data_IF_930533716830
#
_entry.id   IF_930533716830
#
_cell.length_a   1.000
_cell.length_b   1.000
_cell.length_c   1.000
_cell.angle_alpha   90.00
_cell.angle_beta   90.00
_cell.angle_gamma   90.00
#
_symmetry.space_group_name_H-M   'P 1'
#
loop_
_entity.id
_entity.type
_entity.pdbx_description
1 polymer ?
#
# COMPACT_ATOMS: atom_id res chain seq x y z
N UNK A 1 -25.11 10.17 -27.33
CA UNK A 1 -23.61 10.18 -26.70
C UNK A 1 -23.59 11.09 -25.35
N UNK A 2 -23.01 9.71 -24.33
CA UNK A 2 -23.43 10.32 -23.08
C UNK A 2 -21.98 11.26 -22.74
N UNK A 3 -22.09 12.13 -22.31
CA UNK A 3 -20.91 13.20 -21.26
C UNK A 3 -19.91 12.62 -20.95
N UNK A 4 -18.86 12.54 -21.32
CA UNK A 4 -17.35 11.94 -21.05
C UNK A 4 -17.26 12.08 -19.68
N UNK A 5 -17.70 11.29 -18.79
CA UNK A 5 -17.61 11.27 -17.55
C UNK A 5 -15.91 11.55 -16.64
N UNK A 6 -15.26 12.00 -15.49
CA UNK A 6 -14.51 11.98 -15.10
C UNK A 6 -13.73 10.72 -15.24
N UNK A 7 -14.02 9.81 -14.96
CA UNK A 7 -13.33 8.43 -15.41
C UNK A 7 -12.74 8.30 -16.23
N UNK A 8 -13.48 8.70 -17.71
CA UNK A 8 -13.26 8.74 -19.19
C UNK A 8 -11.86 9.35 -19.10
N UNK A 9 -11.94 10.62 -18.55
CA UNK A 9 -10.71 11.49 -18.44
C UNK A 9 -9.44 11.06 -17.84
N UNK A 10 -9.81 10.27 -16.60
CA UNK A 10 -8.41 9.80 -16.02
C UNK A 10 -8.06 8.12 -16.37
N UNK A 11 -9.20 7.47 -17.45
CA UNK A 11 -8.51 6.18 -18.38
C UNK A 11 -8.03 7.07 -19.27
N UNK A 12 -8.09 8.16 -20.08
CA UNK A 12 -7.35 8.63 -21.29
C UNK A 12 -5.61 9.15 -20.54
N UNK A 13 -5.80 9.78 -20.32
CA UNK A 13 -4.82 10.82 -19.68
C UNK A 13 -3.75 9.63 -18.93
N UNK A 14 -4.27 8.45 -18.30
CA UNK A 14 -3.82 7.36 -17.98
C UNK A 14 -3.03 6.37 -19.22
N UNK A 15 -3.65 6.37 -19.97
CA UNK A 15 -3.10 5.89 -21.44
C UNK A 15 -2.57 6.42 -22.07
N UNK A 16 -2.21 8.01 -21.96
CA UNK A 16 -1.22 8.65 -22.88
C UNK A 16 0.36 9.27 -21.75
N UNK A 17 -0.23 8.53 -20.26
CA UNK A 17 0.80 8.68 -20.06
C UNK A 17 1.96 7.41 -19.84
N UNK A 18 0.82 6.27 -19.74
CA UNK A 18 1.74 4.68 -20.10
C UNK A 18 2.02 4.83 -21.49
N UNK A 19 1.67 5.49 -22.93
CA UNK A 19 2.57 5.70 -23.72
C UNK A 19 3.76 6.29 -24.02
N UNK A 20 3.97 6.93 -22.88
CA UNK A 20 5.58 8.18 -23.12
C UNK A 20 4.60 9.76 -23.57
N UNK A 21 3.23 9.69 -23.70
CA UNK A 21 3.06 11.27 -24.06
C UNK A 21 2.52 11.99 -23.20
N UNK A 22 4.20 12.49 -22.26
CA UNK A 22 3.64 13.34 -21.12
C UNK A 22 2.62 14.71 -21.55
N UNK A 23 3.41 15.36 -22.50
CA UNK A 23 2.37 16.91 -23.14
C UNK A 23 1.26 16.59 -23.30
N UNK A 24 0.77 15.36 -23.67
CA UNK A 24 -0.73 15.30 -23.66
C UNK A 24 -1.73 15.04 -22.82
N UNK A 25 -0.81 13.47 -21.83
CA UNK A 25 -1.37 13.38 -20.59
C UNK A 25 -1.60 15.07 -19.41
N UNK A 26 -1.08 15.74 -19.80
CA UNK A 26 -0.88 17.06 -18.68
C UNK A 26 -2.57 17.65 -19.64
N UNK A 27 -1.88 17.68 -20.70
CA UNK A 27 -3.53 18.53 -21.46
C UNK A 27 -4.96 18.12 -21.26
N UNK A 28 -4.87 17.11 -20.92
CA UNK A 28 -5.95 16.07 -20.55
C UNK A 28 -6.06 16.00 -18.56
N UNK A 29 -5.86 16.17 -18.12
CA UNK A 29 -6.01 16.87 -17.03
C UNK A 29 -5.91 17.76 -16.33
N UNK A 30 -4.93 18.44 -17.27
CA UNK A 30 -5.83 20.34 -16.79
C UNK A 30 -7.17 20.51 -17.37
N UNK A 31 -7.60 20.08 -18.66
CA UNK A 31 -9.18 20.05 -19.42
C UNK A 31 -9.40 18.98 -18.21
N UNK A 32 -9.72 18.06 -17.92
CA UNK A 32 -10.12 17.26 -16.75
C UNK A 32 -10.51 18.17 -15.49
N UNK A 33 -9.66 18.54 -15.25
CA UNK A 33 -9.64 18.96 -13.36
C UNK A 33 -10.04 20.53 -13.69
N UNK A 34 -10.25 20.93 -15.04
CA UNK A 34 -11.26 22.43 -14.66
C UNK A 34 -12.61 22.17 -14.94
N UNK A 35 -13.19 20.78 -15.33
CA UNK A 35 -14.47 20.08 -15.45
C UNK A 35 -15.06 19.17 -13.98
N UNK A 36 -14.19 18.74 -13.35
CA UNK A 36 -14.10 17.85 -12.10
C UNK A 36 -13.77 17.75 -11.29
N UNK A 37 -12.88 19.31 -10.33
CA UNK A 37 -11.97 19.68 -9.34
C UNK A 37 -12.48 18.51 -8.63
N UNK A 38 -13.45 18.06 -7.80
CA UNK A 38 -13.60 17.49 -7.50
C UNK A 38 -13.19 15.85 -7.10
N UNK A 39 -13.05 15.52 -8.01
CA UNK A 39 -12.96 14.24 -8.41
C UNK A 39 -10.81 13.97 -8.01
N UNK A 40 -10.91 13.09 -6.79
CA UNK A 40 -9.11 13.05 -6.53
C UNK A 40 -8.58 12.66 -7.24
N UNK A 41 -8.37 11.30 -7.99
CA UNK A 41 -7.56 10.79 -8.43
C UNK A 41 -6.90 11.20 -10.02
N UNK A 42 -7.78 12.29 -10.37
CA UNK A 42 -7.03 13.29 -11.30
C UNK A 42 -6.10 14.13 -10.78
N UNK A 43 -6.56 14.82 -9.54
CA UNK A 43 -5.06 15.70 -8.60
C UNK A 43 -3.70 14.68 -8.45
N UNK A 44 -4.57 13.37 -7.88
CA UNK A 44 -3.44 12.62 -7.89
C UNK A 44 -2.36 12.13 -8.98
N UNK A 45 -3.06 11.37 -10.08
CA UNK A 45 -2.25 11.30 -11.16
C UNK A 45 -1.39 12.65 -11.73
N UNK A 46 -1.86 13.92 -11.37
CA UNK A 46 -1.21 15.01 -12.13
C UNK A 46 -0.33 15.23 -11.12
N UNK A 47 -0.12 14.66 -9.99
CA UNK A 47 0.82 14.73 -8.68
C UNK A 47 1.90 14.10 -9.08
N UNK A 48 1.68 12.43 -9.19
CA UNK A 48 2.48 11.95 -9.88
C UNK A 48 3.25 11.95 -10.85
N UNK A 49 2.56 12.60 -12.22
CA UNK A 49 3.48 13.25 -13.46
C UNK A 49 4.38 13.58 -13.51
N UNK A 50 3.88 14.66 -12.50
CA UNK A 50 4.98 16.14 -11.78
C UNK A 50 6.20 15.23 -10.92
N UNK A 51 6.17 13.82 -10.13
CA UNK A 51 7.06 13.09 -9.59
C UNK A 51 8.15 13.30 -10.89
N UNK A 52 7.33 12.24 -11.25
CA UNK A 52 8.50 11.45 -12.94
C UNK A 52 8.91 12.19 -13.57
N UNK A 53 8.34 13.54 -13.94
CA UNK A 53 9.61 14.39 -14.17
C UNK A 53 10.09 15.22 -13.33
N UNK A 54 10.10 15.11 -12.21
CA UNK A 54 11.25 15.39 -10.81
C UNK A 54 11.00 16.87 -10.63
N UNK A 55 9.83 17.87 -11.44
CA UNK A 55 9.10 18.79 -10.69
C UNK A 55 8.26 18.57 -9.72
N UNK A 56 8.89 19.18 -8.27
CA UNK A 56 8.77 18.60 -7.05
C UNK A 56 7.68 19.70 -6.65
N UNK A 57 8.24 20.59 -7.27
CA UNK A 57 7.55 22.41 -6.88
C UNK A 57 5.48 22.14 -7.09
N UNK A 58 5.79 21.98 -8.79
CA UNK A 58 4.33 21.38 -9.53
C UNK A 58 3.79 20.30 -8.81
N UNK A 59 3.88 19.41 -8.43
CA UNK A 59 3.49 17.81 -7.85
C UNK A 59 3.45 18.55 -6.07
N UNK A 60 3.63 19.28 -5.33
CA UNK A 60 3.48 19.89 -4.25
C UNK A 60 2.35 20.82 -4.09
N UNK A 61 1.72 21.77 -5.40
CA UNK A 61 1.17 22.13 -6.05
C UNK A 61 -0.42 21.10 -6.14
N UNK A 62 -0.20 20.30 -6.83
CA UNK A 62 -1.28 19.29 -7.70
C UNK A 62 -1.72 19.18 -6.02
N UNK A 63 -0.83 18.35 -5.17
CA UNK A 63 -1.35 17.50 -4.21
C UNK A 63 -2.30 18.45 -3.08
N UNK A 64 -1.35 19.48 -3.00
CA UNK A 64 -2.25 20.61 -2.05
C UNK A 64 -3.19 21.49 -2.31
N UNK A 65 -3.71 21.42 -3.74
CA UNK A 65 -4.93 21.84 -4.38
C UNK A 65 -5.89 20.50 -4.78
N UNK A 66 -5.15 19.66 -4.78
CA UNK A 66 -5.99 18.33 -4.33
C UNK A 66 -6.68 18.16 -2.79
N UNK A 67 -5.62 18.41 -1.67
CA UNK A 67 -6.39 18.12 -0.27
C UNK A 67 -7.51 19.40 0.29
N UNK A 68 -7.30 20.82 -0.79
CA UNK A 68 -8.42 21.44 -0.44
C UNK A 68 -9.54 20.99 -1.31
N UNK A 69 -9.65 20.71 -2.41
CA UNK A 69 -10.75 20.42 -2.85
C UNK A 69 -11.26 19.37 -2.87
N UNK A 70 -10.56 18.06 -2.36
CA UNK A 70 -11.00 16.80 -2.20
C UNK A 70 -10.38 16.19 -0.37
N UNK A 71 -11.22 17.40 0.58
CA UNK A 71 -10.49 16.73 1.97
C UNK A 71 -10.69 15.57 2.89
N UNK A 72 -11.51 14.60 2.00
CA UNK A 72 -12.11 13.72 2.79
C UNK A 72 -10.98 12.48 2.08
N UNK A 73 -10.38 12.91 0.76
CA UNK A 73 -9.53 11.72 0.08
C UNK A 73 -8.26 11.32 0.82
N UNK A 74 -7.86 10.28 1.80
CA UNK A 74 -6.26 10.24 2.51
C UNK A 74 -5.54 9.82 1.31
N UNK A 75 -5.87 9.24 0.05
CA UNK A 75 -4.45 9.25 -0.65
C UNK A 75 -3.96 10.00 -0.64
N UNK A 76 -4.75 11.30 -1.01
CA UNK A 76 -4.19 12.21 -1.80
C UNK A 76 -2.99 12.94 -0.30
N UNK A 77 -3.58 13.05 0.52
CA UNK A 77 -2.87 13.20 2.09
C UNK A 77 -1.34 12.57 2.22
N UNK A 78 -1.33 10.88 2.11
CA UNK A 78 -0.60 10.12 2.38
C UNK A 78 0.18 11.10 0.93
N UNK A 79 -0.22 10.89 -0.11
CA UNK A 79 1.35 11.28 -1.33
C UNK A 79 1.83 12.58 -0.70
N UNK A 80 0.65 13.50 -0.80
CA UNK A 80 1.45 14.89 -0.06
C UNK A 80 2.55 14.78 1.18
N UNK A 81 2.31 14.11 1.91
CA UNK A 81 3.30 13.94 2.96
C UNK A 81 4.16 12.71 2.63
N UNK A 82 4.31 11.80 1.96
CA UNK A 82 5.39 11.31 0.86
C UNK A 82 6.29 11.99 0.55
N UNK A 83 5.69 12.92 -0.45
CA UNK A 83 6.18 14.27 -0.92
C UNK A 83 6.79 14.85 -0.28
N UNK A 84 6.65 15.60 0.94
CA UNK A 84 6.94 16.39 1.51
C UNK A 84 8.62 15.37 2.69
N UNK A 85 8.19 13.93 2.86
CA UNK A 85 9.38 13.91 3.03
C UNK A 85 10.57 13.39 1.74
N UNK A 86 10.22 13.23 1.20
CA UNK A 86 11.20 12.72 -0.30
C UNK A 86 12.04 13.99 -0.17
N UNK A 87 11.33 15.03 0.12
CA UNK A 87 12.42 16.07 -0.04
C UNK A 87 12.87 17.15 1.38
N UNK A 88 12.72 15.67 2.51
CA UNK A 88 13.55 15.72 3.57
C UNK A 88 12.66 17.00 4.56
N UNK A 89 11.24 17.52 4.18
CA UNK A 89 10.81 18.12 5.12
C UNK A 89 9.50 17.50 5.71
N UNK A 90 10.09 16.81 7.29
CA UNK A 90 9.96 15.40 8.16
C UNK A 90 8.64 16.41 9.02
N UNK A 91 9.24 17.56 9.14
CA UNK A 91 7.89 18.56 10.23
C UNK A 91 6.96 18.79 9.46
N UNK A 92 6.76 19.39 8.39
CA UNK A 92 5.86 19.69 7.63
C UNK A 92 5.02 18.20 6.91
N UNK A 93 5.53 16.87 6.71
CA UNK A 93 4.55 15.55 6.35
C UNK A 93 3.92 15.46 7.89
N UNK A 94 4.78 15.66 9.17
CA UNK A 94 3.86 15.18 10.12
C UNK A 94 2.79 16.06 10.33
N UNK A 95 3.00 17.63 9.85
CA UNK A 95 1.96 18.55 9.77
C UNK A 95 0.91 18.03 9.08
N UNK A 96 0.86 18.11 7.97
CA UNK A 96 0.28 17.16 6.77
C UNK A 96 -0.82 15.97 7.52
N UNK A 97 -0.29 15.23 7.56
CA UNK A 97 -0.64 13.87 8.35
C UNK A 97 -1.73 14.01 9.83
N UNK A 98 -1.23 15.17 10.32
CA UNK A 98 -1.95 15.43 11.73
C UNK A 98 -3.07 15.83 11.16
N UNK A 99 -3.31 17.10 10.16
CA UNK A 99 -4.34 17.80 9.49
C UNK A 99 -5.20 16.74 8.50
N UNK A 100 -4.44 15.35 8.31
CA UNK A 100 -5.23 14.44 7.44
C UNK A 100 -6.12 13.63 8.60
N UNK A 101 -5.96 13.71 9.36
CA UNK A 101 -6.25 12.96 10.19
C UNK A 101 -7.33 13.70 11.02
N UNK A 102 -7.53 14.58 11.33
CA UNK A 102 -8.32 15.70 11.51
C UNK A 102 -9.36 15.75 11.13
N UNK A 103 -9.46 15.23 10.34
CA UNK A 103 -10.17 15.55 8.60
C UNK A 103 -10.76 14.64 8.46
N UNK A 104 -9.88 13.05 8.93
CA UNK A 104 -10.37 11.79 8.22
C UNK A 104 -10.33 10.99 9.45
N UNK A 105 -10.87 11.00 10.64
CA UNK A 105 -10.51 10.48 12.08
C UNK A 105 -10.36 8.92 11.75
N UNK A 106 -11.01 8.33 11.10
CA UNK A 106 -11.47 7.28 11.31
C UNK A 106 -10.71 6.19 10.42
N UNK A 107 -9.44 6.55 9.44
CA UNK A 107 -8.78 6.21 8.47
C UNK A 107 -7.61 5.88 9.02
N UNK A 108 -7.08 4.55 9.33
CA UNK A 108 -6.20 3.70 9.93
C UNK A 108 -5.01 3.65 8.85
N UNK A 109 -5.31 3.73 7.56
CA UNK A 109 -4.04 4.04 7.03
C UNK A 109 -3.28 5.60 6.99
N UNK A 110 -3.91 6.82 7.03
CA UNK A 110 -3.13 7.84 7.97
C UNK A 110 -2.16 7.62 9.40
N UNK A 111 -2.95 6.71 10.23
CA UNK A 111 -1.82 6.29 11.34
C UNK A 111 -0.31 5.86 11.10
N UNK A 112 -1.16 4.42 9.91
CA UNK A 112 0.23 3.77 9.32
C UNK A 112 1.18 4.41 8.66
N UNK A 113 0.72 5.72 7.81
CA UNK A 113 1.63 6.27 7.00
C UNK A 113 2.73 7.08 7.74
N UNK A 114 1.87 7.73 9.20
CA UNK A 114 2.75 8.28 9.63
C UNK A 114 3.79 7.80 10.87
N UNK A 115 3.63 6.74 10.94
CA UNK A 115 4.43 5.69 12.13
C UNK A 115 5.41 4.94 11.09
N UNK A 116 5.04 5.24 9.84
CA UNK A 116 6.30 4.20 8.98
C UNK A 116 6.83 5.65 8.68
N UNK A 117 6.85 6.96 8.15
CA UNK A 117 7.42 8.11 8.49
C UNK A 117 8.37 8.34 9.67
N UNK A 118 8.04 8.19 10.49
CA UNK A 118 8.76 8.32 11.59
C UNK A 118 9.74 7.03 12.04
N UNK A 119 9.63 5.54 11.62
CA UNK A 119 10.06 4.60 11.47
C UNK A 119 11.33 5.33 10.42
N UNK A 120 11.27 5.01 9.15
CA UNK A 120 11.85 5.75 7.79
C UNK A 120 13.07 6.91 8.83
N UNK A 121 12.23 7.80 9.28
CA UNK A 121 13.02 8.88 10.05
C UNK A 121 13.96 8.36 11.10
N UNK A 122 14.18 7.32 11.52
CA UNK A 122 15.13 6.83 12.57
C UNK A 122 14.11 6.53 14.04
N UNK A 123 12.98 7.28 13.95
CA UNK A 123 12.54 7.87 15.66
C UNK A 123 11.32 6.66 16.01
N UNK A 124 12.25 5.64 16.55
CA UNK A 124 11.49 4.55 16.75
C UNK A 124 10.99 4.59 17.88
N UNK A 125 10.94 5.27 19.16
CA UNK A 125 10.36 5.49 20.13
C UNK A 125 8.87 6.09 19.91
N UNK A 126 9.21 7.13 19.32
CA UNK A 126 8.10 8.27 19.09
C UNK A 126 7.42 7.34 18.10
N UNK A 127 7.57 6.58 17.02
CA UNK A 127 7.06 5.89 16.24
C UNK A 127 6.13 4.40 16.94
N UNK A 128 6.69 4.24 18.13
CA UNK A 128 6.21 2.91 18.96
C UNK A 128 5.18 3.97 19.54
N UNK A 129 4.95 5.08 20.13
CA UNK A 129 4.32 5.99 21.17
C UNK A 129 2.71 6.09 20.19
N UNK A 130 3.58 6.52 18.69
CA UNK A 130 2.25 7.01 17.95
C UNK A 130 1.31 5.75 17.27
N UNK A 131 2.51 4.40 16.96
CA UNK A 131 1.53 2.83 17.07
C UNK A 131 0.58 2.26 18.22
N UNK A 132 0.87 2.80 19.27
CA UNK A 132 -0.03 2.71 20.63
C UNK A 132 -1.55 3.69 20.29
N UNK A 133 -0.92 4.82 20.11
CA UNK A 133 -2.16 5.94 20.09
C UNK A 133 -3.46 5.45 18.47
N UNK A 134 -2.44 5.24 18.14
CA UNK A 134 -3.29 4.29 16.38
C UNK A 134 -3.82 3.28 16.84
N UNK A 135 -3.65 1.96 17.37
CA UNK A 135 -4.31 1.30 18.04
C UNK A 135 -5.31 1.02 18.90
N UNK A 136 -5.17 2.25 19.83
CA UNK A 136 -6.26 2.68 20.80
C UNK A 136 -7.48 3.45 20.31
N UNK A 137 -6.88 4.24 18.98
CA UNK A 137 -7.70 4.62 18.49
C UNK A 137 -8.49 3.76 16.94
N UNK A 138 -8.22 3.01 16.47
CA UNK A 138 -8.25 1.83 15.63
C UNK A 138 -8.00 0.23 15.33
N UNK A 139 -8.71 0.47 16.76
CA UNK A 139 -7.95 -1.43 17.40
C UNK A 139 -8.45 -2.36 17.00
N UNK A 140 -9.57 -2.35 15.63
CA UNK A 140 -9.89 -3.47 14.77
C UNK A 140 -9.13 -2.98 13.62
N UNK A 141 -8.38 -1.90 12.94
CA UNK A 141 -7.48 -2.32 12.04
C UNK A 141 -6.28 -3.48 12.29
N UNK A 142 -6.35 -4.87 11.56
CA UNK A 142 -5.59 -5.31 11.02
C UNK A 142 -4.15 -4.99 10.41
N UNK A 143 -4.36 -4.14 9.66
CA UNK A 143 -3.04 -3.53 8.71
C UNK A 143 -2.04 -3.02 10.06
N UNK A 144 -3.02 -2.08 10.74
CA UNK A 144 -1.99 -1.46 12.24
C UNK A 144 -1.47 -2.67 12.96
N UNK A 145 -2.03 -3.41 13.06
CA UNK A 145 -1.87 -4.80 13.70
C UNK A 145 -0.79 -5.77 13.58
N UNK A 146 -0.68 -5.46 12.03
CA UNK A 146 0.56 -6.81 10.97
C UNK A 146 1.41 -5.64 11.45
N UNK A 147 1.71 -4.06 11.22
CA UNK A 147 2.36 -3.50 11.50
C UNK A 147 3.31 -3.49 13.08
N UNK A 148 2.31 -3.16 13.96
CA UNK A 148 2.40 -3.34 15.37
C UNK A 148 3.58 -4.71 15.39
N UNK A 149 3.22 -5.50 15.51
CA UNK A 149 4.26 -7.11 15.49
C UNK A 149 5.31 -6.73 14.63
N UNK A 150 5.62 -6.40 13.73
CA UNK A 150 6.95 -6.27 12.83
C UNK A 150 7.61 -5.21 13.69
N UNK A 151 7.13 -3.88 14.64
CA UNK A 151 7.37 -3.09 15.46
C UNK A 151 8.37 -3.37 16.79
N UNK A 152 7.64 -4.52 17.37
CA UNK A 152 7.89 -5.17 18.54
C UNK A 152 9.36 -6.13 18.17
N UNK A 153 10.04 -6.04 19.70
CA UNK A 153 11.41 -7.37 19.83
C UNK A 153 10.63 -8.48 19.21
N UNK A 154 11.51 -9.01 18.61
CA UNK A 154 11.66 -10.72 18.37
C UNK A 154 10.87 -11.19 19.74
N UNK A 155 11.13 -11.57 20.70
CA UNK A 155 10.48 -12.30 21.65
C UNK A 155 9.10 -11.42 21.95
N UNK A 156 8.91 -10.50 21.79
CA UNK A 156 7.16 -10.22 21.91
C UNK A 156 6.40 -10.07 20.74
N UNK A 157 6.94 -10.23 20.00
CA UNK A 157 6.16 -10.78 18.65
C UNK A 157 5.46 -11.40 18.67
N UNK A 158 5.09 -12.41 19.27
CA UNK A 158 4.47 -14.24 19.72
C UNK A 158 3.05 -13.84 20.12
N UNK A 159 3.60 -12.57 21.44
CA UNK A 159 2.54 -12.48 22.22
C UNK A 159 1.70 -11.59 21.98
N UNK A 160 2.20 -10.24 20.53
CA UNK A 160 1.62 -9.40 19.80
C UNK A 160 0.76 -9.89 18.89
N UNK A 161 1.21 -10.85 18.36
CA UNK A 161 0.44 -11.70 17.05
C UNK A 161 -0.78 -12.52 18.01
N UNK A 162 -0.98 -12.56 19.06
CA UNK A 162 -2.01 -13.61 19.59
C UNK A 162 -3.02 -12.47 20.35
N UNK A 163 -2.58 -11.20 20.55
CA UNK A 163 -3.35 -9.97 20.61
C UNK A 163 -3.97 -9.74 19.41
N UNK A 164 -3.09 -9.39 18.53
CA UNK A 164 -3.83 -9.22 17.27
C UNK A 164 -4.93 -10.00 16.69
N UNK A 165 -4.73 -11.72 16.86
CA UNK A 165 -5.67 -12.14 16.19
C UNK A 165 -6.74 -12.64 17.29
N UNK A 166 -6.86 -12.17 18.71
CA UNK A 166 -7.90 -12.29 19.36
C UNK A 166 -9.40 -10.59 19.15
N UNK A 167 -8.17 -9.76 18.25
CA UNK A 167 -8.75 -8.28 18.14
C UNK A 167 -9.45 -8.29 16.73
N UNK A 168 -8.95 -9.13 15.82
CA UNK A 168 -9.17 -8.85 14.42
C UNK A 168 -9.04 -10.32 13.89
N UNK A 169 -9.24 -11.25 14.38
CA UNK A 169 -9.35 -12.54 13.46
C UNK A 169 -9.29 -13.10 12.67
N UNK A 170 -10.15 -12.63 11.96
CA UNK A 170 -10.54 -12.77 10.17
C UNK A 170 -10.28 -11.60 9.24
N UNK A 171 -9.02 -10.91 9.93
CA UNK A 171 -8.04 -10.09 8.97
C UNK A 171 -7.20 -10.61 8.43
N UNK A 172 -7.00 -10.43 6.79
CA UNK A 172 -6.17 -11.08 6.48
C UNK A 172 -4.75 -10.34 6.74
N UNK A 173 -4.12 -8.92 6.57
CA UNK A 173 -2.93 -8.54 7.01
C UNK A 173 -2.99 -9.03 8.28
N UNK A 174 -3.48 -9.20 9.48
CA UNK A 174 -2.75 -10.14 10.43
C UNK A 174 -2.44 -11.46 10.51
N UNK A 175 -3.40 -12.25 9.56
CA UNK A 175 -2.98 -13.72 9.11
C UNK A 175 -1.61 -13.75 8.06
N UNK A 176 -1.82 -12.81 7.55
CA UNK A 176 -0.29 -12.65 6.74
C UNK A 176 1.01 -12.05 7.76
N UNK A 177 1.06 -11.36 8.49
CA UNK A 177 2.13 -10.88 9.37
C UNK A 177 2.25 -12.06 10.34
N UNK A 178 0.94 -13.55 10.91
CA UNK A 178 1.32 -14.55 11.51
C UNK A 178 1.91 -15.60 10.70
N UNK A 179 1.53 -15.37 9.05
CA UNK A 179 2.57 -16.21 8.53
C UNK A 179 3.73 -15.91 8.40
N UNK A 180 4.22 -14.79 8.14
CA UNK A 180 5.69 -14.22 8.01
C UNK A 180 6.26 -14.54 9.64
N UNK A 181 5.58 -14.24 10.47
CA UNK A 181 6.39 -14.70 12.38
C UNK A 181 6.72 -15.90 11.76
N UNK A 182 5.54 -17.50 12.05
CA UNK A 182 5.51 -18.30 11.59
C UNK A 182 7.26 -18.84 10.46
N UNK A 183 7.16 -17.88 9.45
CA UNK A 183 8.58 -18.17 8.81
C UNK A 183 9.67 -17.91 9.22
N UNK A 184 9.36 -16.43 9.82
CA UNK A 184 10.70 -15.89 10.58
C UNK A 184 11.46 -16.99 11.64
N UNK A 185 10.30 -17.48 12.55
CA UNK A 185 10.92 -19.10 13.72
C UNK A 185 11.14 -19.90 13.14
N UNK A 186 11.40 -20.12 11.03
CA UNK A 186 11.98 -21.55 11.13
C UNK A 186 10.84 -22.52 10.84
N UNK A 187 9.48 -22.54 11.53
CA UNK A 187 8.27 -22.97 11.53
C UNK A 187 7.43 -23.92 10.30
N UNK A 188 8.36 -23.71 9.25
CA UNK A 188 7.53 -24.15 8.06
C UNK A 188 6.56 -24.71 7.71
N UNK A 189 5.98 -25.92 8.26
CA UNK A 189 4.79 -26.89 8.01
C UNK A 189 3.92 -25.44 8.60
N UNK A 190 3.74 -25.07 9.84
CA UNK A 190 3.05 -23.71 10.54
C UNK A 190 2.86 -22.48 9.28
N UNK A 191 3.89 -22.58 8.97
CA UNK A 191 3.96 -21.04 7.92
C UNK A 191 2.96 -21.76 6.99
N UNK A 192 3.11 -22.52 5.99
CA UNK A 192 2.23 -22.99 5.12
C UNK A 192 0.83 -22.68 5.43
N UNK A 193 0.56 -23.68 6.73
CA UNK A 193 -1.06 -23.81 7.04
C UNK A 193 -1.44 -22.26 7.17
N UNK A 194 -0.74 -21.43 7.87
CA UNK A 194 -1.16 -20.00 8.06
C UNK A 194 -1.04 -19.08 6.86
N UNK A 195 -0.37 -19.44 5.68
CA UNK A 195 -0.32 -18.99 4.30
C UNK A 195 -1.53 -19.37 3.75
N UNK A 196 -1.94 -20.59 3.98
CA UNK A 196 -2.94 -21.31 3.14
C UNK A 196 -4.50 -20.99 3.34
N UNK A 197 -4.35 -20.30 4.79
CA UNK A 197 -5.66 -19.69 5.29
C UNK A 197 -5.35 -18.40 5.05
N UNK A 198 -4.20 -17.58 5.21
CA UNK A 198 -4.61 -16.49 4.79
C UNK A 198 -4.87 -16.14 3.26
N UNK A 199 -4.64 -16.63 2.41
CA UNK A 199 -5.33 -17.01 0.79
C UNK A 199 -7.23 -17.31 1.15
N UNK A 200 -6.97 -18.42 1.35
CA UNK A 200 -8.38 -18.97 1.93
C UNK A 200 -9.66 -17.69 1.99
N UNK A 201 -8.88 -16.70 3.17
CA UNK A 201 -10.08 -16.19 3.81
C UNK A 201 -9.97 -14.47 3.11
N UNK A 202 -9.30 -14.32 2.13
CA UNK A 202 -8.97 -12.72 1.32
C UNK A 202 -8.27 -13.40 -0.09
N UNK A 203 -8.74 -14.04 -1.44
CA UNK A 203 -7.98 -14.39 -2.12
C UNK A 203 -7.93 -13.41 -2.74
N UNK A 204 -8.52 -12.35 -2.81
CA UNK A 204 -7.54 -10.50 -3.65
C UNK A 204 -6.97 -9.94 -3.11
N UNK A 205 -6.53 -10.66 -1.94
CA UNK A 205 -5.16 -9.73 -1.51
C UNK A 205 -3.72 -10.10 -1.86
N UNK A 206 -3.48 -9.65 -2.76
CA UNK A 206 -2.21 -9.73 -4.23
C UNK A 206 -0.40 -9.78 -2.73
N UNK A 207 -0.87 -8.85 -2.24
CA UNK A 207 0.46 -9.22 -1.02
C UNK A 207 0.86 -10.17 -0.27
N UNK A 208 -0.03 -10.86 0.04
CA UNK A 208 -0.71 -13.07 0.59
C UNK A 208 0.33 -13.99 -0.29
N UNK A 209 -0.70 -13.59 -1.87
CA UNK A 209 0.11 -14.99 -2.61
C UNK A 209 1.39 -14.46 -2.92
N UNK A 210 2.00 -13.09 -2.93
CA UNK A 210 3.31 -13.15 -3.29
C UNK A 210 4.15 -12.83 -1.85
N UNK A 211 3.97 -13.20 -1.04
CA UNK A 211 4.44 -13.84 0.07
C UNK A 211 4.92 -15.13 0.15
N UNK A 212 3.35 -15.52 0.22
CA UNK A 212 3.08 -17.00 -0.25
C UNK A 212 3.85 -17.45 -1.18
N UNK A 213 3.73 -17.21 -2.43
CA UNK A 213 4.84 -17.57 -3.79
C UNK A 213 6.66 -17.49 -3.26
N UNK A 214 7.21 -16.50 -2.74
CA UNK A 214 8.11 -16.13 -2.13
C UNK A 214 8.52 -17.21 -1.10
N UNK A 215 7.64 -17.77 -0.02
CA UNK A 215 7.87 -18.49 0.71
C UNK A 215 7.95 -20.30 0.13
N UNK A 216 7.45 -20.54 -0.82
CA UNK A 216 7.27 -21.62 -1.42
C UNK A 216 8.78 -22.27 -2.65
N UNK A 217 8.97 -20.41 -3.23
CA UNK A 217 10.54 -20.59 -4.06
C UNK A 217 11.13 -20.81 -2.68
N UNK A 218 11.08 -20.87 -1.62
CA UNK A 218 12.44 -20.87 -0.78
C UNK A 218 12.59 -22.79 -0.21
N UNK A 219 11.14 -22.54 0.11
CA UNK A 219 10.96 -24.36 1.12
C UNK A 219 10.10 -24.89 0.38
N UNK A 220 9.68 -24.62 -0.58
CA UNK A 220 8.63 -25.98 -1.51
C UNK A 220 9.05 -26.53 -2.38
N UNK A 221 8.28 -27.47 -3.18
CA UNK A 221 8.65 -28.07 -4.32
C UNK A 221 8.56 -27.28 -5.44
N UNK A 222 8.94 -27.81 -7.03
CA UNK A 222 8.33 -26.88 -7.86
C UNK A 222 6.72 -26.83 -8.23
N UNK A 223 6.38 -28.54 -8.12
CA UNK A 223 5.02 -28.46 -7.78
C UNK A 223 3.93 -27.33 -7.06
N UNK A 224 4.25 -27.07 -5.68
CA UNK A 224 3.66 -25.98 -4.52
C UNK A 224 3.33 -25.32 -5.49
N UNK A 225 5.12 -24.84 -6.21
CA UNK A 225 4.99 -23.35 -6.84
C UNK A 225 3.82 -23.25 -8.10
N UNK A 226 4.01 -24.00 -8.62
CA UNK A 226 3.32 -24.30 -10.06
C UNK A 226 1.31 -24.32 -9.55
N UNK A 227 1.07 -24.99 -8.51
CA UNK A 227 -0.09 -24.94 -7.73
C UNK A 227 -0.72 -23.29 -7.19
N UNK A 228 1.07 -22.47 -6.70
CA UNK A 228 0.24 -21.70 -6.05
C UNK A 228 0.07 -20.61 -7.23
N UNK A 229 0.99 -20.48 -8.07
CA UNK A 229 0.82 -19.88 -9.06
C UNK A 229 -0.89 -19.72 -9.65
N UNK A 230 -1.54 -21.21 -10.01
CA UNK A 230 -2.53 -21.38 -11.06
C UNK A 230 -3.64 -20.77 -9.92
N UNK A 231 -3.44 -21.00 -8.38
CA UNK A 231 -4.21 -20.51 -7.70
C UNK A 231 -4.13 -19.06 -7.66
N UNK A 232 -3.27 -18.43 -8.17
CA UNK A 232 -3.12 -16.73 -7.94
C UNK A 232 -3.78 -16.32 -9.20
N UNK A 233 -3.35 -16.89 -10.16
CA UNK A 233 -4.15 -16.53 -11.31
C UNK A 233 -5.35 -16.58 -11.52
N UNK A 234 -6.03 -17.84 -10.86
CA UNK A 234 -7.41 -17.66 -10.96
C UNK A 234 -8.15 -16.74 -9.77
N UNK A 235 -7.74 -16.22 -8.71
CA UNK A 235 -8.02 -15.55 -8.30
C UNK A 235 -8.04 -13.90 -8.12
N UNK A 236 -7.21 -13.61 -9.56
CA UNK A 236 -6.75 -12.51 -9.87
C UNK A 236 -7.27 -11.34 -9.27
N UNK A 237 -6.02 -11.33 -7.96
CA UNK A 237 -6.02 -10.65 -6.77
C UNK A 237 -5.69 -8.40 -7.26
N UNK A 238 -6.37 -8.22 -6.97
CA UNK A 238 -6.56 -6.29 -6.99
C UNK A 238 -5.67 -5.69 -5.60
N UNK A 239 -5.70 -6.30 -4.74
CA UNK A 239 -5.57 -5.44 -3.33
C UNK A 239 -4.44 -6.01 -2.95
N UNK A 240 -3.59 -5.10 -1.98
CA UNK A 240 -2.14 -5.21 -1.14
C UNK A 240 -1.32 -3.86 -2.05
N UNK A 241 -0.76 -3.66 -0.83
CA UNK A 241 0.04 -2.36 -1.12
C UNK A 241 1.08 -2.67 -2.01
N UNK A 242 2.15 -3.57 -1.77
CA UNK A 242 3.25 -3.63 -3.00
C UNK A 242 2.83 -4.45 -4.35
N UNK A 243 1.14 -5.03 -4.14
CA UNK A 243 0.64 -5.68 -5.40
C UNK A 243 0.51 -4.59 -6.11
N UNK A 244 -0.27 -3.58 -5.52
CA UNK A 244 -0.81 -2.09 -6.49
C UNK A 244 0.28 -1.29 -6.98
N UNK A 245 1.35 -1.19 -6.17
CA UNK A 245 2.12 -0.32 -6.25
C UNK A 245 3.05 -1.15 -7.63
N UNK A 246 3.10 -2.55 -8.02
CA UNK A 246 3.54 -2.79 -8.99
C UNK A 246 3.05 -3.03 -10.37
N UNK A 247 1.39 -3.62 -10.23
CA UNK A 247 0.16 -3.16 -10.99
C UNK A 247 0.26 -2.41 -11.69
N UNK A 248 -0.01 -1.19 -10.93
CA UNK A 248 -0.06 0.15 -11.23
C UNK A 248 1.21 0.78 -11.81
N UNK A 249 2.14 -0.02 -11.69
CA UNK A 249 3.41 0.95 -12.27
C UNK A 249 3.12 0.88 -14.05
N UNK A 250 4.00 1.78 -14.26
CA UNK A 250 3.06 2.11 -16.06
C UNK A 250 3.87 1.14 -17.17
N UNK A 251 5.52 0.82 -15.94
CA UNK A 251 5.97 -0.25 -16.65
C UNK A 251 5.87 -2.05 -17.06
N UNK A 252 4.70 -1.82 -15.97
CA UNK A 252 3.81 -3.52 -16.00
C UNK A 252 2.34 -3.36 -16.21
N UNK A 253 1.89 -2.03 -16.94
CA UNK A 253 0.41 -1.99 -17.06
C UNK A 253 0.09 -3.31 -18.15
N UNK A 254 0.55 -4.03 -18.80
CA UNK A 254 -0.06 -5.16 -19.79
C UNK A 254 0.19 -6.07 -18.98
N UNK A 255 1.02 -6.88 -18.28
CA UNK A 255 1.42 -7.96 -17.59
C UNK A 255 0.19 -8.19 -16.88
N UNK A 256 0.29 -9.37 -17.01
CA UNK A 256 -1.25 -10.60 -16.37
C UNK A 256 -0.46 -10.73 -15.06
N UNK A 257 -1.69 -11.17 -14.29
CA UNK A 257 -1.25 -12.09 -12.97
C UNK A 257 -0.06 -12.98 -12.55
N UNK A 258 0.16 -13.38 -13.08
CA UNK A 258 1.10 -14.72 -13.59
C UNK A 258 2.81 -13.93 -13.62
N UNK A 259 2.61 -12.43 -14.24
CA UNK A 259 3.81 -12.04 -14.69
C UNK A 259 4.13 -11.20 -13.27
N UNK A 260 3.13 -10.45 -12.76
CA UNK A 260 3.15 -9.31 -12.00
C UNK A 260 3.26 -10.40 -10.28
N UNK A 261 2.98 -11.32 -10.06
CA UNK A 261 3.19 -12.53 -9.26
C UNK A 261 4.52 -12.56 -8.88
N UNK A 262 5.46 -13.12 -9.69
CA UNK A 262 7.03 -13.35 -9.59
C UNK A 262 7.54 -11.87 -8.83
N UNK A 263 7.23 -10.38 -9.59
CA UNK A 263 7.87 -9.49 -9.76
C UNK A 263 7.58 -9.05 -8.32
N UNK A 264 6.57 -8.65 -7.94
CA UNK A 264 6.06 -8.85 -6.42
C UNK A 264 6.58 -9.25 -5.50
N UNK A 265 6.98 -10.71 -5.50
CA UNK A 265 7.57 -11.81 -4.49
C UNK A 265 9.17 -11.31 -4.80
N UNK A 266 9.75 -10.91 -5.65
CA UNK A 266 11.11 -10.27 -6.11
C UNK A 266 11.44 -8.99 -5.03
N UNK A 267 10.20 -7.85 -5.19
CA UNK A 267 10.64 -6.72 -4.72
C UNK A 267 10.39 -6.96 -3.38
N UNK A 268 9.38 -7.87 -2.43
CA UNK A 268 9.26 -7.98 -0.96
C UNK A 268 10.35 -7.75 -0.09
N UNK A 269 10.47 -7.28 0.52
CA UNK A 269 11.67 -7.50 1.48
C UNK A 269 12.32 -8.67 2.06
N UNK A 270 13.28 -9.22 2.15
CA UNK A 270 13.62 -10.38 2.80
C UNK A 270 13.10 -11.04 4.50
N UNK A 271 12.30 -11.93 4.23
CA UNK A 271 11.69 -12.24 6.01
C UNK A 271 12.71 -11.79 7.31
N UNK A 272 13.70 -12.58 6.88
CA UNK A 272 14.61 -12.41 7.60
C UNK A 272 15.47 -10.59 8.31
N UNK A 273 15.20 -9.97 7.27
CA UNK A 273 15.25 -8.37 7.85
C UNK A 273 13.91 -7.59 7.89
N UNK A 274 12.90 -8.67 8.19
CA UNK A 274 11.55 -8.15 9.09
C UNK A 274 11.74 -8.21 10.66
#
# INVERSE_FOLDING_TARGET
>A
MSAPTARVYMKSARLEWVLGNYAESKALLKESLSKYEDFPKLWMMKGQLHEEEKDLYEAQQAYRNGTKKSPTSFQLWILLARLEEKQGNITKARSVLEQARHRNPRVDLLWLESVRIETRGGNKDFAKSLMAKALQDCPSSGQLWAEAIFMETRPQRKTKSVDALKRCEHDPHVLLAVSKLFWSERKLNKAREWFNRTVKIDPDFGDAWAYFYKFELAHGTEANQKSIMERCVKSEPRHGEMWNQIAKSTKNWRKKTDEILPIVARTLKPVENI
#
